data_IF_067349002319
#
_entry.id   IF_067349002319
#
_cell.length_a   1.000
_cell.length_b   1.000
_cell.length_c   1.000
_cell.angle_alpha   90.00
_cell.angle_beta   90.00
_cell.angle_gamma   90.00
#
_symmetry.space_group_name_H-M   'P 1'
#
loop_
_entity.id
_entity.type
_entity.pdbx_description
1 polymer ?
#
# COMPACT_ATOMS: atom_id res chain seq x y z
N UNK A 1 -14.75 13.71 26.98
CA UNK A 1 -14.61 13.16 25.29
C UNK A 1 -12.94 12.84 25.31
N UNK A 2 -12.19 13.94 25.54
CA UNK A 2 -10.82 14.23 25.20
C UNK A 2 -10.38 13.03 26.13
N UNK A 3 -10.86 13.04 27.72
CA UNK A 3 -10.25 11.66 28.28
C UNK A 3 -10.54 10.41 27.50
N UNK A 4 -11.57 9.93 26.93
CA UNK A 4 -11.79 9.20 26.64
C UNK A 4 -11.12 8.40 25.69
N UNK A 5 -11.01 9.53 24.79
CA UNK A 5 -10.11 9.40 23.28
C UNK A 5 -8.67 9.67 23.55
N UNK A 6 -8.42 9.76 24.88
CA UNK A 6 -6.69 9.81 25.09
C UNK A 6 -6.49 8.46 25.99
N UNK A 7 -7.45 8.17 26.55
CA UNK A 7 -7.10 6.47 26.94
C UNK A 7 -7.97 5.49 26.01
N UNK A 8 -8.51 5.37 25.30
CA UNK A 8 -8.89 4.53 23.65
C UNK A 8 -7.15 4.33 23.15
N UNK A 9 -6.53 6.00 22.87
CA UNK A 9 -4.84 6.18 22.54
C UNK A 9 -3.96 5.06 22.72
N UNK A 10 -3.86 5.66 24.22
CA UNK A 10 -2.64 4.72 24.93
C UNK A 10 -3.04 3.49 25.21
N UNK A 11 -4.52 2.54 25.19
CA UNK A 11 -5.00 1.72 25.18
C UNK A 11 -4.51 1.35 23.73
N UNK A 12 -4.41 1.48 22.91
CA UNK A 12 -4.00 0.93 21.10
C UNK A 12 -2.27 1.26 21.18
N UNK A 13 -1.78 2.51 22.09
CA UNK A 13 -0.53 1.35 22.01
C UNK A 13 0.03 0.90 23.16
N UNK A 14 -0.45 0.24 23.79
CA UNK A 14 0.29 -0.57 24.47
C UNK A 14 -0.16 -2.10 23.80
N UNK A 15 -1.57 -2.55 23.62
CA UNK A 15 -1.88 -3.31 22.31
C UNK A 15 -1.15 -3.53 21.16
N UNK A 16 -0.83 -2.41 20.32
CA UNK A 16 -0.54 -2.18 19.63
C UNK A 16 1.23 -2.55 19.17
N UNK A 17 2.12 -2.69 20.42
CA UNK A 17 3.23 -2.94 20.31
C UNK A 17 3.42 -4.20 19.79
N UNK A 18 2.98 -5.35 19.88
CA UNK A 18 2.82 -6.56 19.62
C UNK A 18 2.20 -6.81 18.04
N UNK A 19 1.33 -5.67 17.82
CA UNK A 19 0.94 -5.81 16.67
C UNK A 19 1.85 -5.36 15.43
N UNK A 20 2.77 -4.02 16.25
CA UNK A 20 3.55 -3.87 14.95
C UNK A 20 4.80 -4.89 14.88
N UNK A 21 4.93 -5.32 15.87
CA UNK A 21 6.18 -6.46 15.45
C UNK A 21 5.47 -7.54 14.52
N UNK A 22 4.55 -7.36 14.79
CA UNK A 22 3.80 -8.94 13.94
C UNK A 22 3.65 -8.19 12.00
N UNK A 23 3.46 -6.90 12.04
CA UNK A 23 2.89 -6.18 10.99
C UNK A 23 4.78 -6.01 10.59
N UNK A 24 5.74 -5.71 11.30
CA UNK A 24 7.33 -5.94 10.86
C UNK A 24 7.89 -6.72 10.19
N UNK A 25 7.33 -7.94 11.25
CA UNK A 25 8.00 -9.41 10.63
C UNK A 25 7.14 -9.84 9.10
N UNK A 26 5.66 -9.44 8.91
CA UNK A 26 5.00 -9.87 8.08
C UNK A 26 5.54 -8.73 6.40
N UNK A 27 5.83 -7.92 7.15
CA UNK A 27 6.63 -6.67 5.61
C UNK A 27 7.94 -7.17 5.51
N UNK A 28 8.54 -7.48 6.35
CA UNK A 28 10.17 -8.32 6.00
C UNK A 28 9.55 -9.91 5.20
N UNK A 29 9.40 -10.46 5.01
CA UNK A 29 8.49 -11.75 4.37
C UNK A 29 7.82 -11.23 3.09
N UNK A 30 7.19 -10.43 2.85
CA UNK A 30 6.36 -10.04 2.15
C UNK A 30 6.97 -9.31 0.92
N UNK A 31 8.44 -8.76 1.37
CA UNK A 31 9.06 -7.88 0.68
C UNK A 31 10.48 -8.56 -0.01
N UNK A 32 10.69 -9.65 1.02
CA UNK A 32 11.77 -10.68 0.47
C UNK A 32 11.78 -11.46 -0.42
N UNK A 33 12.25 -11.71 -1.80
CA UNK A 33 11.96 -12.18 -2.94
C UNK A 33 12.09 -13.29 -2.92
N UNK A 34 12.95 -13.89 -2.08
CA UNK A 34 12.91 -15.50 -1.53
C UNK A 34 12.10 -16.08 -0.66
N UNK A 35 10.96 -15.16 -0.32
CA UNK A 35 10.08 -16.20 0.71
C UNK A 35 8.78 -16.10 -0.22
N UNK A 36 7.96 -16.67 0.51
CA UNK A 36 6.74 -17.20 -0.02
C UNK A 36 5.76 -16.54 -1.11
N UNK A 37 6.21 -15.10 -0.85
CA UNK A 37 5.73 -14.47 -2.08
C UNK A 37 6.56 -13.95 -3.00
N UNK A 38 7.48 -14.61 -3.29
CA UNK A 38 8.41 -14.77 -4.49
C UNK A 38 7.84 -14.67 -5.63
N UNK A 39 6.54 -15.06 -6.28
CA UNK A 39 6.28 -15.23 -7.39
C UNK A 39 5.69 -13.99 -7.40
N UNK A 40 5.54 -13.26 -6.63
CA UNK A 40 4.86 -11.75 -7.02
C UNK A 40 5.87 -10.97 -7.50
N UNK A 41 7.26 -11.04 -6.77
CA UNK A 41 8.59 -10.57 -6.79
C UNK A 41 8.61 -10.69 -8.32
N UNK A 42 8.99 -11.89 -8.46
CA UNK A 42 9.07 -12.25 -10.44
C UNK A 42 8.08 -11.52 -11.46
N UNK A 43 7.15 -11.53 -11.42
CA UNK A 43 5.99 -10.99 -11.84
C UNK A 43 5.89 -9.26 -11.92
N UNK A 44 6.14 -8.63 -11.14
CA UNK A 44 5.79 -6.88 -10.98
C UNK A 44 6.73 -6.56 -11.72
N UNK A 45 8.41 -6.87 -12.37
CA UNK A 45 8.89 -6.20 -13.32
C UNK A 45 8.00 -5.96 -15.08
N UNK A 46 7.48 -7.72 -15.14
CA UNK A 46 6.36 -7.33 -15.92
C UNK A 46 5.18 -6.83 -16.15
N UNK A 47 4.53 -6.78 -14.96
CA UNK A 47 3.39 -5.79 -14.72
C UNK A 47 4.00 -4.40 -15.16
N UNK A 48 4.92 -3.61 -14.29
CA UNK A 48 5.52 -2.64 -14.42
C UNK A 48 5.57 -2.04 -15.85
N UNK A 49 6.57 -2.53 -16.60
CA UNK A 49 6.41 -2.98 -17.98
C UNK A 49 5.95 -2.17 -18.96
N UNK A 50 4.57 -3.86 -18.23
CA UNK A 50 3.65 -3.41 -19.48
C UNK A 50 2.52 -2.24 -19.67
N UNK A 51 2.76 -1.74 -17.87
CA UNK A 51 1.95 -0.23 -17.72
C UNK A 51 2.51 0.81 -18.29
N UNK A 52 3.63 0.81 -17.68
CA UNK A 52 4.52 2.24 -18.51
C UNK A 52 4.54 2.15 -19.75
N UNK A 53 4.79 1.36 -20.89
CA UNK A 53 4.72 1.11 -21.61
C UNK A 53 3.64 1.77 -22.96
N UNK A 54 2.06 1.66 -22.14
CA UNK A 54 0.67 1.66 -22.61
C UNK A 54 0.64 3.17 -21.86
N UNK A 55 0.60 3.81 -20.78
CA UNK A 55 0.44 4.96 -20.32
C UNK A 55 1.42 5.89 -19.78
N UNK A 56 2.92 5.49 -19.83
CA UNK A 56 3.85 6.35 -19.24
C UNK A 56 3.33 7.05 -18.00
N UNK A 57 4.17 6.05 -16.99
CA UNK A 57 3.42 6.48 -15.64
C UNK A 57 4.32 7.85 -15.15
N UNK A 58 5.02 8.58 -15.44
CA UNK A 58 5.37 10.00 -14.87
C UNK A 58 4.89 10.67 -14.90
N UNK A 59 4.41 11.15 -13.92
CA UNK A 59 3.24 11.96 -13.70
C UNK A 59 1.48 12.08 -13.58
N UNK A 60 1.20 10.65 -13.89
CA UNK A 60 -0.04 9.95 -14.02
C UNK A 60 -0.61 9.99 -12.34
N UNK A 61 -1.70 10.00 -12.19
CA UNK A 61 -2.24 9.77 -11.03
C UNK A 61 -3.21 8.66 -11.23
N UNK A 62 -2.24 7.14 -10.61
CA UNK A 62 -2.89 5.71 -10.54
C UNK A 62 -3.88 5.26 -9.21
N UNK A 63 -4.80 4.63 -9.31
CA UNK A 63 -5.03 3.41 -8.49
C UNK A 63 -5.06 2.19 -8.74
N UNK A 64 -4.72 1.54 -7.91
CA UNK A 64 -3.91 0.03 -7.64
C UNK A 64 -5.48 -0.49 -6.61
N UNK A 65 -5.87 -1.18 -7.35
CA UNK A 65 -7.31 -1.42 -6.93
C UNK A 65 -6.91 -3.40 -6.51
N UNK A 66 -6.80 -3.12 -4.84
CA UNK A 66 -6.77 -4.84 -4.61
C UNK A 66 -4.93 -4.51 -4.36
N UNK A 67 -4.32 -3.61 -3.63
CA UNK A 67 -2.89 -3.10 -3.68
C UNK A 67 -2.14 -4.42 -3.26
N UNK A 68 -2.69 -5.12 -2.09
CA UNK A 68 -2.15 -6.15 -1.30
C UNK A 68 -0.70 -5.23 -0.32
N UNK A 69 0.28 -6.07 -0.46
CA UNK A 69 1.74 -5.46 0.47
C UNK A 69 2.17 -4.32 -0.15
N UNK A 70 1.76 -3.45 -1.42
CA UNK A 70 2.45 -2.50 -2.42
C UNK A 70 3.62 -2.52 -2.91
N UNK A 71 3.68 -4.17 -3.78
CA UNK A 71 4.88 -4.16 -4.83
C UNK A 71 4.73 -3.63 -5.37
N UNK A 72 3.47 -3.60 -6.88
CA UNK A 72 3.11 -2.84 -7.75
C UNK A 72 2.97 -1.28 -7.45
N UNK A 73 2.11 -0.85 -6.52
CA UNK A 73 2.17 0.62 -5.77
C UNK A 73 3.32 1.06 -6.03
N UNK A 74 4.13 0.37 -5.37
CA UNK A 74 5.65 1.06 -4.85
C UNK A 74 5.97 0.90 -6.06
N UNK A 75 6.31 0.72 -6.73
CA UNK A 75 6.94 -0.22 -8.36
C UNK A 75 6.58 1.32 -9.03
N UNK A 76 5.06 1.48 -8.82
CA UNK A 76 4.98 2.44 -10.10
C UNK A 76 5.21 4.02 -9.62
N UNK A 77 5.16 4.14 -7.90
CA UNK A 77 5.53 5.80 -7.60
C UNK A 77 6.72 5.58 -8.42
N UNK A 78 7.65 4.94 -7.82
CA UNK A 78 9.15 4.70 -8.02
C UNK A 78 9.52 4.99 -9.86
N UNK A 79 8.15 5.14 -10.52
CA UNK A 79 8.09 5.62 -11.89
C UNK A 79 8.19 7.00 -12.33
N UNK A 80 7.77 7.14 -11.50
CA UNK A 80 6.90 9.20 -11.08
C UNK A 80 5.35 9.09 -11.04
N UNK A 81 4.55 8.10 -10.80
CA UNK A 81 3.13 8.18 -10.92
C UNK A 81 2.65 8.52 -9.82
N UNK A 82 1.78 9.32 -9.31
CA UNK A 82 1.34 9.62 -7.84
C UNK A 82 0.10 8.29 -7.53
N UNK A 83 0.37 7.37 -6.77
CA UNK A 83 -0.24 6.55 -6.38
C UNK A 83 -1.05 6.46 -5.77
N UNK A 84 -2.49 5.79 -5.36
CA UNK A 84 -3.42 5.67 -4.74
C UNK A 84 -3.68 3.88 -4.63
N UNK A 85 -2.92 3.33 -3.24
CA UNK A 85 -3.28 2.01 -3.14
C UNK A 85 -4.73 1.96 -2.31
N UNK A 86 -5.45 0.90 -2.62
CA UNK A 86 -6.56 0.47 -1.89
C UNK A 86 -6.95 -0.89 -1.77
N UNK A 87 -6.88 -1.32 -0.48
CA UNK A 87 -7.38 -2.75 -0.04
C UNK A 87 -8.20 -2.86 1.24
N UNK A 88 -8.68 -3.85 0.95
CA UNK A 88 -10.07 -4.33 2.24
C UNK A 88 -9.07 -4.96 3.51
N UNK A 89 -7.69 -5.58 3.09
CA UNK A 89 -7.06 -6.21 4.23
C UNK A 89 -6.48 -5.39 5.02
N UNK A 90 -6.52 -5.66 6.14
CA UNK A 90 -5.39 -4.62 7.22
C UNK A 90 -4.43 -4.78 7.25
N UNK A 91 -3.86 -6.35 7.09
CA UNK A 91 -2.43 -6.57 7.32
C UNK A 91 -1.58 -6.22 5.86
N UNK A 92 -2.03 -6.65 4.74
CA UNK A 92 -1.41 -6.01 3.67
C UNK A 92 -1.06 -4.42 3.72
N UNK A 93 -2.51 -3.65 4.09
CA UNK A 93 -1.71 -2.55 3.87
C UNK A 93 -1.10 -1.83 5.05
N UNK A 94 -0.84 -2.66 6.38
CA UNK A 94 -0.03 -2.30 7.02
C UNK A 94 1.25 -2.43 6.55
N UNK A 95 1.21 -3.64 6.06
CA UNK A 95 2.70 -4.35 5.41
C UNK A 95 3.12 -3.02 4.24
N UNK A 96 2.22 -2.59 3.34
CA UNK A 96 2.59 -1.79 1.91
C UNK A 96 3.30 -0.62 2.77
N UNK A 97 2.34 0.28 3.85
CA UNK A 97 2.99 1.41 4.70
C UNK A 97 4.45 1.51 5.26
N UNK A 98 4.30 -0.19 5.81
CA UNK A 98 5.62 0.49 6.69
C UNK A 98 6.68 -0.07 5.48
N UNK A 99 6.51 -0.60 4.72
CA UNK A 99 7.72 -0.69 3.74
C UNK A 99 7.63 0.89 2.75
N UNK A 100 6.83 1.00 2.23
CA UNK A 100 7.15 2.50 1.82
C UNK A 100 7.48 3.71 2.75
N UNK A 101 6.99 3.68 3.99
CA UNK A 101 7.79 4.71 4.69
C UNK A 101 9.69 4.15 4.60
N UNK A 102 9.40 2.47 5.00
CA UNK A 102 10.86 2.66 5.13
C UNK A 102 11.66 2.88 3.50
N UNK A 103 11.62 3.17 2.79
CA UNK A 103 11.65 3.17 1.34
C UNK A 103 11.80 4.31 0.89
N UNK A 104 11.31 5.68 1.49
CA UNK A 104 11.73 6.52 1.47
C UNK A 104 10.15 6.88 0.24
N UNK A 105 9.17 6.51 -0.40
CA UNK A 105 8.40 6.66 -1.43
C UNK A 105 6.96 6.55 -0.78
N UNK A 106 6.33 7.72 -1.53
CA UNK A 106 5.15 8.26 -1.39
C UNK A 106 3.86 7.30 -1.90
N UNK A 107 3.12 6.43 -1.42
CA UNK A 107 2.05 6.30 -1.70
C UNK A 107 0.62 6.61 -0.61
N UNK A 108 -0.25 7.27 -1.38
CA UNK A 108 -1.34 7.27 -0.80
C UNK A 108 -2.18 5.67 -0.31
N UNK A 109 -2.15 5.26 0.52
CA UNK A 109 -2.99 3.67 1.09
C UNK A 109 -4.54 3.96 1.75
N UNK A 110 -5.16 3.16 1.40
CA UNK A 110 -6.24 3.15 2.12
C UNK A 110 -7.30 2.36 2.08
N UNK A 111 -7.59 2.36 3.56
CA UNK A 111 -8.79 0.42 3.84
C UNK A 111 -10.03 1.21 3.21
N UNK A 112 -10.23 0.91 1.71
CA UNK A 112 -11.25 0.83 1.43
C UNK A 112 -12.06 0.29 0.40
N UNK A 113 -13.25 -0.37 -0.31
CA UNK A 113 -13.58 -0.92 -1.10
C UNK A 113 -13.70 0.04 -2.25
N UNK A 114 -13.81 -0.52 -3.79
CA UNK A 114 -13.37 0.36 -4.65
C UNK A 114 -14.68 0.87 -5.30
N UNK A 115 -15.97 0.45 -4.75
CA UNK A 115 -16.95 1.37 -4.88
C UNK A 115 -17.31 2.45 -4.74
N UNK A 116 -16.85 2.84 -3.14
CA UNK A 116 -16.83 3.86 -2.35
C UNK A 116 -15.60 4.86 -3.06
N UNK A 117 -14.72 4.31 -3.62
CA UNK A 117 -13.58 5.83 -3.73
C UNK A 117 -13.85 5.81 -4.85
N UNK A 118 -14.59 5.04 -5.85
CA UNK A 118 -15.23 5.17 -7.16
C UNK A 118 -16.41 6.59 -7.01
N UNK A 119 -17.08 6.87 -5.90
CA UNK A 119 -18.15 7.35 -5.66
C UNK A 119 -17.40 8.76 -5.10
N UNK A 120 -16.21 8.86 -4.22
CA UNK A 120 -15.64 10.12 -3.54
C UNK A 120 -14.69 11.00 -4.64
N UNK A 121 -13.83 10.15 -5.76
CA UNK A 121 -13.02 10.67 -6.24
C UNK A 121 -13.35 10.05 -7.58
N UNK A 122 -14.27 9.90 -8.28
CA UNK A 122 -15.01 10.03 -9.58
C UNK A 122 -13.84 10.82 -10.82
N UNK A 123 -13.69 10.18 -11.33
CA UNK A 123 -12.75 11.28 -12.39
C UNK A 123 -11.31 11.81 -12.16
N UNK A 124 -10.94 11.10 -10.88
CA UNK A 124 -9.51 11.82 -10.63
C UNK A 124 -8.27 11.43 -11.30
N UNK A 125 -8.63 9.78 -11.30
CA UNK A 125 -7.54 9.15 -11.55
C UNK A 125 -7.46 8.80 -12.89
N UNK A 126 -6.10 8.80 -13.97
CA UNK A 126 -5.23 8.63 -15.67
C UNK A 126 -5.78 6.93 -15.27
N UNK A 127 -4.97 5.94 -14.66
CA UNK A 127 -4.90 4.84 -15.14
C UNK A 127 -5.92 4.08 -13.49
#
# INVERSE_FOLDING_TARGET
MTEQQAQTHSSKQNVDAGEIAKFNALAEQWWDPNSQFRPLHDINPLRLNYIDERVSLPGKKVIDIGCGGGLLSEGMARRGAEVTGIDMGEAPLAVARIHAEQAGVAVEYLQTPAEQIAEQRAGQYDV
#
